data_IF_074935802885
#
_entry.id   IF_074935802885
#
_cell.length_a   1.000
_cell.length_b   1.000
_cell.length_c   1.000
_cell.angle_alpha   90.00
_cell.angle_beta   90.00
_cell.angle_gamma   90.00
#
_symmetry.space_group_name_H-M   'P 1'
#
loop_
_entity.id
_entity.type
_entity.pdbx_description
1 polymer ?
#
# COMPACT_ATOMS: atom_id res chain seq x y z
N UNK A 1 14.24 -6.51 -2.79
CA UNK A 1 14.12 -5.12 -3.62
C UNK A 1 12.49 -5.07 -4.02
N UNK A 2 12.00 -5.97 -5.07
CA UNK A 2 10.70 -5.68 -5.14
C UNK A 2 9.40 -5.61 -4.64
N UNK A 3 9.41 -6.27 -3.24
CA UNK A 3 8.92 -5.76 -1.91
C UNK A 3 8.94 -4.64 -1.70
N UNK A 4 9.96 -4.22 -1.45
CA UNK A 4 9.72 -2.83 -1.38
C UNK A 4 9.64 -1.73 -2.43
N UNK A 5 10.23 -1.71 -3.41
CA UNK A 5 9.81 -1.31 -4.48
C UNK A 5 8.06 -1.10 -4.31
N UNK A 6 7.56 -2.56 -4.73
CA UNK A 6 5.84 -2.19 -5.01
C UNK A 6 5.19 -1.85 -3.57
N UNK A 7 5.72 -1.69 -2.39
CA UNK A 7 5.43 -1.27 -1.22
C UNK A 7 5.33 0.18 -1.31
N UNK A 8 6.19 0.89 -1.97
CA UNK A 8 6.44 2.42 -2.13
C UNK A 8 5.28 2.52 -3.29
N UNK A 9 5.35 1.77 -3.97
CA UNK A 9 4.18 2.80 -5.38
C UNK A 9 3.04 2.34 -4.53
N UNK A 10 2.77 1.39 -3.90
CA UNK A 10 1.01 1.64 -3.52
C UNK A 10 1.36 2.27 -2.35
N UNK A 11 1.68 2.78 -1.91
CA UNK A 11 1.98 3.48 -0.48
C UNK A 11 1.61 4.49 -0.76
N UNK A 12 2.47 5.08 -2.47
CA UNK A 12 2.47 6.45 -3.11
C UNK A 12 1.04 7.00 -3.69
N UNK A 13 0.83 5.57 -4.89
CA UNK A 13 -0.65 5.95 -5.31
C UNK A 13 -1.76 6.20 -4.38
N UNK A 14 -1.79 5.77 -3.62
CA UNK A 14 -2.75 5.92 -1.88
C UNK A 14 -2.60 7.47 -1.39
N UNK A 15 -1.61 7.36 -1.44
CA UNK A 15 -1.21 9.24 -0.64
C UNK A 15 -1.97 10.58 -1.83
N UNK A 16 -1.59 9.82 -3.19
CA UNK A 16 -1.89 10.67 -4.26
C UNK A 16 -3.38 10.49 -4.22
N UNK A 17 -3.89 9.42 -4.48
CA UNK A 17 -5.30 9.54 -4.73
C UNK A 17 -6.46 10.09 -3.03
N UNK A 18 -5.53 9.74 -2.20
CA UNK A 18 -6.39 10.19 -0.92
C UNK A 18 -6.04 12.48 -1.13
N UNK A 19 -4.84 12.87 -1.70
CA UNK A 19 -4.70 14.35 -1.92
C UNK A 19 -5.47 14.83 -2.91
N UNK A 20 -6.01 13.76 -4.27
CA UNK A 20 -6.85 14.41 -5.20
C UNK A 20 -8.43 14.00 -4.70
N UNK A 21 -8.84 13.45 -3.95
CA UNK A 21 -9.71 12.88 -3.45
C UNK A 21 -10.77 12.08 -4.40
N UNK A 22 -9.78 11.20 -4.90
CA UNK A 22 -10.02 10.35 -5.98
C UNK A 22 -9.22 8.40 -5.55
N UNK A 23 -9.89 7.64 -5.93
CA UNK A 23 -11.21 7.41 -6.83
C UNK A 23 -12.94 7.37 -5.56
N UNK A 24 -14.17 7.90 -5.88
CA UNK A 24 -15.27 7.55 -5.70
C UNK A 24 -15.61 6.65 -6.23
N UNK A 25 -15.61 5.31 -5.64
CA UNK A 25 -16.10 3.90 -5.94
C UNK A 25 -17.26 4.01 -5.89
N UNK A 26 -17.82 4.12 -4.04
CA UNK A 26 -19.49 4.28 -3.51
C UNK A 26 -19.41 5.24 -2.40
N UNK A 27 -19.45 6.52 -3.22
CA UNK A 27 -19.24 8.12 -2.09
C UNK A 27 -19.98 7.46 -1.05
N UNK A 28 -20.80 6.78 -0.25
CA UNK A 28 -21.49 6.50 1.10
C UNK A 28 -20.83 5.67 1.84
N UNK A 29 -20.40 5.36 1.13
CA UNK A 29 -19.49 3.66 2.01
C UNK A 29 -18.22 3.41 1.78
N UNK A 30 -17.84 3.61 0.59
CA UNK A 30 -16.26 3.10 0.12
C UNK A 30 -15.86 4.29 -0.58
N UNK A 31 -14.93 5.38 -0.59
CA UNK A 31 -14.35 6.43 -1.15
C UNK A 31 -12.87 6.64 -1.06
N UNK A 32 -12.11 7.46 -1.66
CA UNK A 32 -11.35 7.72 -1.52
C UNK A 32 -10.36 7.63 -0.51
N UNK A 33 -10.79 7.67 0.82
CA UNK A 33 -10.25 7.66 1.93
C UNK A 33 -9.91 5.84 2.25
N UNK A 34 -11.10 5.19 1.70
CA UNK A 34 -10.95 3.56 2.31
C UNK A 34 -10.09 3.04 1.17
N UNK A 35 -9.97 3.00 -0.27
CA UNK A 35 -8.89 3.09 -0.85
C UNK A 35 -7.29 3.28 -0.50
N UNK A 36 -7.57 4.44 0.27
CA UNK A 36 -5.53 4.93 0.45
C UNK A 36 -6.01 3.81 1.64
N UNK A 37 -6.59 3.33 2.71
CA UNK A 37 -6.34 2.57 3.70
C UNK A 37 -6.19 0.74 3.11
N UNK A 38 -6.71 0.57 2.10
CA UNK A 38 -6.22 -0.73 1.55
C UNK A 38 -4.84 -0.73 0.78
N UNK A 39 -4.51 0.42 0.23
CA UNK A 39 -3.35 0.64 -0.15
C UNK A 39 -2.32 0.65 0.36
N UNK A 40 -2.33 1.57 1.82
CA UNK A 40 -1.98 1.38 2.89
C UNK A 40 -1.26 -0.13 3.67
N UNK A 41 -2.71 -0.79 3.66
CA UNK A 41 -2.41 -2.02 4.41
C UNK A 41 -1.58 -2.76 3.31
N UNK A 42 -1.99 -3.22 1.98
CA UNK A 42 -1.15 -3.99 1.05
C UNK A 42 0.20 -3.40 1.13
N UNK A 43 0.68 -2.24 0.82
CA UNK A 43 2.25 -1.83 1.08
C UNK A 43 2.81 -2.01 2.50
N UNK A 44 2.15 -2.09 3.66
CA UNK A 44 2.29 -2.31 5.07
C UNK A 44 2.62 -3.75 4.65
N UNK A 45 1.95 -5.07 3.87
CA UNK A 45 2.30 -5.97 3.94
C UNK A 45 3.85 -6.37 3.18
N UNK A 46 3.87 -5.31 2.15
CA UNK A 46 5.03 -6.02 1.54
C UNK A 46 6.14 -5.39 2.02
N UNK A 47 6.01 -4.41 2.91
CA UNK A 47 7.13 -4.16 3.55
C UNK A 47 7.31 -4.84 5.08
N UNK A 48 6.50 -5.60 5.90
CA UNK A 48 6.70 -6.69 6.50
C UNK A 48 7.55 -7.61 5.98
N UNK A 49 6.97 -7.91 5.09
CA UNK A 49 7.17 -9.42 4.11
C UNK A 49 8.86 -8.61 3.67
N UNK A 50 9.07 -8.15 3.36
CA UNK A 50 10.59 -7.18 2.98
C UNK A 50 11.83 -7.50 3.75
N UNK A 51 11.15 -6.62 5.20
CA UNK A 51 11.60 -7.15 6.59
C UNK A 51 11.88 -8.35 6.80
N UNK A 52 10.89 -8.85 7.07
CA UNK A 52 10.77 -10.65 7.62
C UNK A 52 11.94 -11.25 6.95
N UNK A 53 11.93 -11.36 5.58
CA UNK A 53 13.23 -12.02 4.39
C UNK A 53 13.83 -11.50 5.01
N UNK A 54 14.65 -10.60 4.91
CA UNK A 54 15.86 -9.94 5.24
C UNK A 54 16.60 -10.18 6.74
N UNK A 55 15.47 -10.50 7.64
CA UNK A 55 16.12 -10.30 8.77
C UNK A 55 16.05 -11.86 9.55
N UNK A 56 15.51 -12.90 8.65
CA UNK A 56 15.07 -14.19 8.69
C UNK A 56 16.67 -14.86 8.03
N UNK A 57 17.29 -14.25 7.11
CA UNK A 57 17.74 -14.79 6.05
C UNK A 57 17.65 -15.43 4.94
N UNK A 58 15.74 -15.65 5.09
CA UNK A 58 15.28 -16.32 3.84
C UNK A 58 15.54 -16.02 2.69
N UNK A 59 16.24 -16.46 1.84
CA UNK A 59 16.48 -16.21 0.83
C UNK A 59 15.47 -16.66 -0.42
N UNK A 60 14.87 -15.45 -0.88
CA UNK A 60 14.20 -15.65 -1.99
C UNK A 60 14.39 -15.76 -3.42
#
# INVERSE_FOLDING_TARGET
>A
LALLLGGGVLYTLGALGFAVRRPRLWPRVFGYHEVFHLLVIAASALFFAFVALVATGARA
#
